data_IF_088195560754
#
_entry.id   IF_088195560754
#
_cell.length_a   1.000
_cell.length_b   1.000
_cell.length_c   1.000
_cell.angle_alpha   90.00
_cell.angle_beta   90.00
_cell.angle_gamma   90.00
#
_symmetry.space_group_name_H-M   'P 1'
#
loop_
_entity.id
_entity.type
_entity.pdbx_description
1 polymer ?
#
# COMPACT_ATOMS: atom_id res chain seq x y z
N UNK A 1 4.10 -45.32 -33.78
CA UNK A 1 3.79 -43.64 -33.26
C UNK A 1 5.08 -43.79 -32.69
N UNK A 2 6.09 -42.73 -33.45
CA UNK A 2 7.25 -42.79 -33.49
C UNK A 2 8.00 -41.78 -32.35
N UNK A 3 9.07 -41.93 -32.09
CA UNK A 3 9.83 -41.15 -30.53
C UNK A 3 9.62 -39.66 -31.29
N UNK A 4 9.83 -39.61 -32.33
CA UNK A 4 10.21 -37.91 -32.45
C UNK A 4 8.53 -37.45 -32.67
N UNK A 5 7.51 -38.01 -32.62
CA UNK A 5 6.11 -37.51 -32.81
C UNK A 5 5.76 -37.18 -31.35
N UNK A 6 6.24 -38.06 -30.20
CA UNK A 6 5.61 -37.72 -28.70
C UNK A 6 6.93 -36.65 -28.32
N UNK A 7 7.78 -36.31 -28.84
CA UNK A 7 8.29 -35.23 -28.94
C UNK A 7 7.38 -33.78 -29.31
N UNK A 8 7.17 -33.63 -30.53
CA UNK A 8 6.23 -32.82 -30.85
C UNK A 8 5.25 -32.27 -30.41
N UNK A 9 4.05 -33.39 -29.70
CA UNK A 9 2.99 -33.39 -28.75
C UNK A 9 3.57 -32.53 -27.58
N UNK A 10 4.78 -33.01 -26.55
CA UNK A 10 5.21 -32.76 -25.60
C UNK A 10 5.59 -30.77 -25.65
N UNK A 11 5.99 -30.42 -26.66
CA UNK A 11 6.55 -29.70 -27.31
C UNK A 11 5.51 -28.69 -27.31
N UNK A 12 4.76 -28.91 -28.21
CA UNK A 12 3.04 -28.26 -28.27
C UNK A 12 2.73 -27.56 -26.45
N UNK A 13 2.50 -28.67 -25.94
CA UNK A 13 1.29 -28.62 -24.97
C UNK A 13 2.21 -27.81 -24.24
N UNK A 14 3.68 -27.92 -23.64
CA UNK A 14 4.72 -26.71 -23.38
C UNK A 14 4.40 -25.05 -23.75
N UNK A 15 3.98 -25.14 -24.84
CA UNK A 15 3.89 -23.91 -25.57
C UNK A 15 2.61 -23.17 -25.29
N UNK A 16 1.74 -24.35 -25.04
CA UNK A 16 0.25 -23.55 -25.11
C UNK A 16 0.49 -23.45 -23.34
N UNK A 17 1.08 -24.07 -22.30
CA UNK A 17 1.15 -23.57 -20.97
C UNK A 17 2.04 -22.54 -21.12
N UNK A 18 3.01 -22.18 -21.70
CA UNK A 18 3.48 -20.97 -21.33
C UNK A 18 2.97 -19.72 -22.22
N UNK A 19 2.35 -20.20 -22.97
CA UNK A 19 1.03 -18.54 -23.76
C UNK A 19 0.18 -18.01 -22.61
N UNK A 20 -0.07 -19.08 -21.47
CA UNK A 20 -0.60 -18.38 -20.47
C UNK A 20 -0.41 -17.94 -19.84
N UNK A 21 0.99 -17.46 -19.22
CA UNK A 21 1.64 -16.93 -18.15
C UNK A 21 2.37 -15.64 -19.00
N UNK A 22 2.41 -14.90 -19.96
CA UNK A 22 2.74 -14.74 -20.64
C UNK A 22 1.86 -13.37 -21.38
N UNK A 23 0.36 -13.79 -21.31
CA UNK A 23 -0.72 -12.91 -21.55
C UNK A 23 -1.16 -12.02 -19.98
N UNK A 24 -0.53 -11.90 -19.64
CA UNK A 24 -1.06 -10.68 -18.18
C UNK A 24 0.23 -9.69 -18.18
N UNK A 25 1.03 -9.95 -18.59
CA UNK A 25 2.37 -8.86 -18.71
C UNK A 25 2.00 -7.12 -19.62
N UNK A 26 0.88 -7.41 -20.22
CA UNK A 26 0.79 -5.51 -20.73
C UNK A 26 -0.29 -4.88 -20.59
N UNK A 27 -1.26 -5.34 -19.43
CA UNK A 27 -2.21 -4.75 -18.77
C UNK A 27 -2.73 -4.20 -17.50
N UNK A 28 -1.46 -4.10 -16.96
CA UNK A 28 -1.10 -3.57 -15.67
C UNK A 28 -0.31 -2.54 -15.51
N UNK A 29 0.45 -3.07 -16.52
CA UNK A 29 1.37 -1.33 -16.44
C UNK A 29 0.70 -0.20 -16.38
N UNK A 30 -0.32 -0.13 -17.17
CA UNK A 30 -0.64 1.08 -17.41
C UNK A 30 -2.24 1.74 -16.58
N UNK A 31 -2.74 0.75 -15.05
CA UNK A 31 -3.07 0.58 -14.29
C UNK A 31 -2.96 0.88 -12.91
N UNK A 32 -1.31 1.03 -12.73
CA UNK A 32 -0.68 1.30 -11.94
C UNK A 32 -0.10 2.88 -11.83
N UNK A 33 -0.58 3.59 -12.59
CA UNK A 33 -0.02 4.74 -12.18
C UNK A 33 -0.94 5.77 -12.16
N UNK A 34 -2.44 5.21 -11.34
CA UNK A 34 -3.69 5.87 -10.97
C UNK A 34 -3.93 5.82 -9.19
N UNK A 35 -2.92 5.07 -8.78
CA UNK A 35 -2.75 4.97 -7.03
C UNK A 35 -1.14 6.01 -6.68
N UNK A 36 -0.83 6.51 -7.19
CA UNK A 36 -0.07 8.22 -6.36
C UNK A 36 -1.05 9.14 -6.72
N UNK A 37 -2.18 8.46 -5.77
CA UNK A 37 -3.13 9.17 -5.08
C UNK A 37 -2.33 10.24 -4.09
N UNK A 38 -2.62 10.83 -4.15
CA UNK A 38 -2.20 12.18 -2.78
C UNK A 38 -3.05 12.08 -1.55
N UNK A 39 -2.81 10.76 -0.86
CA UNK A 39 -4.13 10.12 -0.16
C UNK A 39 -3.73 11.20 1.32
N UNK A 40 -5.11 11.81 1.09
CA UNK A 40 -5.49 13.04 2.37
C UNK A 40 -5.36 12.50 3.53
N UNK A 41 -4.46 12.81 4.05
CA UNK A 41 -4.21 11.76 5.59
C UNK A 41 -4.22 13.29 6.74
N UNK A 42 -5.45 12.74 7.70
CA UNK A 42 -6.06 13.61 8.56
C UNK A 42 -4.55 13.05 9.86
N UNK A 43 -4.33 14.13 10.02
CA UNK A 43 -2.90 14.04 11.31
C UNK A 43 -4.43 14.92 12.48
N UNK A 44 -3.53 14.55 13.73
CA UNK A 44 -4.03 15.83 14.93
C UNK A 44 -2.79 16.59 15.10
N UNK A 45 -2.96 17.85 15.00
CA UNK A 45 -2.00 18.82 15.45
C UNK A 45 -2.01 18.86 17.13
N UNK A 46 -0.72 19.24 17.71
CA UNK A 46 -0.53 19.55 18.98
C UNK A 46 -1.81 19.86 20.14
N UNK A 47 -2.19 20.61 19.24
CA UNK A 47 -3.58 21.47 19.76
C UNK A 47 -4.98 20.42 19.82
N UNK A 48 -4.96 19.00 19.39
CA UNK A 48 -6.11 17.75 19.20
C UNK A 48 -6.78 18.48 17.89
N UNK A 49 -6.33 19.38 17.04
CA UNK A 49 -7.15 20.08 15.77
C UNK A 49 -6.78 18.75 14.43
N UNK A 50 -8.18 18.27 14.10
CA UNK A 50 -7.69 17.54 12.60
C UNK A 50 -7.32 18.22 11.63
N UNK A 51 -5.88 18.30 11.14
CA UNK A 51 -5.48 18.56 9.97
C UNK A 51 -5.19 18.18 8.90
N UNK A 52 -5.99 18.30 7.68
CA UNK A 52 -5.25 17.33 6.36
C UNK A 52 -3.98 17.48 5.86
N UNK A 53 -3.52 16.75 5.41
CA UNK A 53 -1.82 16.66 4.88
C UNK A 53 -1.44 15.67 3.45
N UNK A 54 -0.88 15.80 3.00
CA UNK A 54 -0.57 14.99 1.96
C UNK A 54 0.15 13.84 2.77
N UNK A 55 -0.37 12.04 2.72
CA UNK A 55 0.25 11.11 2.69
C UNK A 55 2.03 11.49 2.71
N UNK A 56 2.54 12.06 1.58
CA UNK A 56 4.23 12.84 1.53
C UNK A 56 4.77 13.28 2.54
N UNK A 57 3.73 14.01 3.25
CA UNK A 57 4.05 15.15 4.07
C UNK A 57 4.41 14.37 5.73
N UNK A 58 3.53 13.13 5.74
CA UNK A 58 4.03 12.86 7.03
C UNK A 58 5.48 12.64 7.37
N UNK A 59 5.45 12.82 9.01
CA UNK A 59 6.76 12.46 9.62
C UNK A 59 6.67 11.61 10.75
N UNK A 60 8.01 11.26 10.93
CA UNK A 60 7.87 10.21 12.27
C UNK A 60 7.51 11.25 13.45
N UNK A 61 6.49 10.54 14.31
CA UNK A 61 6.21 11.05 15.48
C UNK A 61 4.57 11.55 15.45
N UNK A 62 4.24 12.11 13.76
CA UNK A 62 2.40 12.54 13.69
C UNK A 62 1.70 11.62 14.51
N UNK A 63 0.84 11.97 14.55
CA UNK A 63 -0.42 11.38 15.12
C UNK A 63 -1.42 10.97 14.07
N UNK A 64 -2.04 10.30 12.97
CA UNK A 64 -2.94 9.83 12.26
C UNK A 64 -3.97 9.44 12.36
N UNK A 65 -5.26 9.75 11.88
CA UNK A 65 -6.29 9.21 12.44
C UNK A 65 -6.62 8.79 11.12
N UNK A 66 -7.09 7.13 10.97
CA UNK A 66 -7.73 6.43 9.83
C UNK A 66 -9.06 5.81 10.38
N UNK A 67 -9.86 5.79 9.14
CA UNK A 67 -10.97 5.07 9.68
C UNK A 67 -11.47 3.98 8.70
N UNK A 68 -12.81 3.36 8.66
CA UNK A 68 -13.05 2.24 8.12
C UNK A 68 -12.90 2.59 6.68
N UNK A 69 -12.51 2.04 5.56
CA UNK A 69 -12.15 2.05 4.28
C UNK A 69 -10.32 2.34 4.28
N UNK A 70 -10.20 3.23 5.18
CA UNK A 70 -8.63 3.96 4.54
C UNK A 70 -7.78 2.87 4.57
N UNK A 71 -6.64 3.04 4.00
CA UNK A 71 -5.24 2.64 3.69
C UNK A 71 -4.77 3.38 4.95
N UNK A 72 -3.72 2.66 5.80
CA UNK A 72 -2.80 3.20 6.63
C UNK A 72 -1.58 2.94 5.66
N UNK A 73 -1.08 4.87 6.01
CA UNK A 73 -0.50 5.44 4.87
C UNK A 73 0.79 5.13 5.56
N UNK A 74 1.82 4.79 6.67
CA UNK A 74 2.34 4.70 7.53
C UNK A 74 2.98 4.05 8.06
N UNK A 75 3.85 2.76 8.57
CA UNK A 75 4.14 2.33 9.70
C UNK A 75 4.41 3.00 10.97
N UNK A 76 3.48 2.24 12.25
CA UNK A 76 3.31 2.73 13.26
C UNK A 76 2.48 2.47 14.46
N UNK A 77 2.20 2.93 15.25
CA UNK A 77 1.93 2.10 16.42
C UNK A 77 0.74 2.93 17.00
N UNK A 78 -0.58 1.62 17.16
CA UNK A 78 -2.22 2.50 17.67
C UNK A 78 -1.63 2.87 19.49
N UNK A 79 -2.43 4.30 19.36
CA UNK A 79 -2.36 4.86 20.83
C UNK A 79 -3.85 4.98 21.18
N UNK A 80 -4.63 4.76 19.97
CA UNK A 80 -6.19 5.17 19.94
C UNK A 80 -7.03 4.31 19.47
N UNK A 81 -7.87 3.77 20.01
CA UNK A 81 -9.00 3.55 19.57
C UNK A 81 -9.23 1.86 18.82
N UNK A 82 -9.91 1.18 18.63
CA UNK A 82 -9.97 -0.14 18.21
C UNK A 82 -10.65 -0.62 16.54
N UNK A 83 -9.84 -1.22 16.03
CA UNK A 83 -10.40 -1.39 14.70
C UNK A 83 -9.95 -2.64 14.07
N UNK A 84 -11.12 -3.54 13.23
CA UNK A 84 -10.24 -4.72 12.42
C UNK A 84 -9.22 -3.93 11.27
N UNK A 85 -8.43 -4.72 11.19
CA UNK A 85 -7.35 -4.34 10.14
C UNK A 85 -7.09 -5.63 9.04
N UNK A 86 -7.06 -5.29 7.79
CA UNK A 86 -6.76 -6.32 6.92
C UNK A 86 -5.76 -6.41 6.08
N UNK A 87 -5.02 -7.13 6.73
CA UNK A 87 -3.46 -7.60 6.33
C UNK A 87 -3.24 -8.67 5.57
N UNK A 88 -4.37 -8.71 4.60
CA UNK A 88 -3.98 -9.53 3.77
C UNK A 88 -3.38 -9.27 2.06
N UNK A 89 -3.23 -8.20 2.07
CA UNK A 89 -2.50 -7.20 0.71
C UNK A 89 -1.19 -7.64 1.34
N UNK A 90 -0.65 -7.86 2.57
CA UNK A 90 0.68 -8.56 3.20
C UNK A 90 1.30 -9.82 3.30
N UNK A 91 0.25 -10.47 4.31
CA UNK A 91 0.34 -11.85 4.55
C UNK A 91 -0.53 -12.75 3.38
N UNK A 92 -1.46 -12.65 2.69
CA UNK A 92 -2.07 -13.01 1.97
C UNK A 92 -2.87 -13.82 2.75
N UNK A 93 -3.61 -13.70 4.22
CA UNK A 93 -4.17 -14.54 4.73
C UNK A 93 -5.75 -13.67 4.76
N UNK A 94 -7.17 -13.98 4.79
CA UNK A 94 -8.34 -13.50 4.14
C UNK A 94 -8.99 -12.99 5.80
N UNK A 95 -8.06 -12.99 6.57
CA UNK A 95 -9.07 -12.51 8.16
C UNK A 95 -8.42 -11.43 8.56
N UNK A 96 -9.29 -10.42 8.79
CA UNK A 96 -8.81 -9.18 9.65
C UNK A 96 -8.30 -9.37 10.93
N UNK A 97 -7.66 -8.85 11.60
CA UNK A 97 -6.86 -8.88 12.63
C UNK A 97 -7.31 -7.66 13.50
N UNK A 98 -7.54 -7.64 14.66
CA UNK A 98 -7.76 -7.10 15.59
C UNK A 98 -6.41 -5.91 16.33
N UNK A 99 -6.69 -4.96 15.91
CA UNK A 99 -5.95 -3.90 16.49
C UNK A 99 -6.24 -2.76 17.36
N UNK A 100 -5.64 -2.95 18.66
CA UNK A 100 -6.24 -1.83 19.72
C UNK A 100 -5.28 -1.24 20.63
N UNK A 101 -5.20 0.15 21.32
CA UNK A 101 -4.32 0.96 21.85
C UNK A 101 -3.48 0.43 22.88
N UNK A 102 -2.54 0.14 23.12
CA UNK A 102 -1.79 -0.86 24.59
C UNK A 102 -2.01 -2.32 24.54
N UNK A 103 -2.44 -3.05 23.71
CA UNK A 103 -2.68 -4.32 23.40
C UNK A 103 -1.33 -4.80 22.65
N UNK A 104 -1.19 -6.46 23.00
CA UNK A 104 -0.12 -6.85 21.65
C UNK A 104 0.01 -6.71 20.87
N UNK A 105 -1.59 -6.70 20.15
CA UNK A 105 -1.17 -5.83 18.33
C UNK A 105 -1.03 -4.46 17.75
N UNK A 106 -0.69 -4.03 18.90
CA UNK A 106 -1.05 -2.66 18.73
C UNK A 106 -0.21 -2.04 17.80
N UNK A 107 1.13 -3.16 16.57
CA UNK A 107 1.45 -2.27 15.66
C UNK A 107 0.82 -2.16 14.27
N UNK A 108 0.91 -1.51 13.57
CA UNK A 108 0.00 -1.48 12.27
C UNK A 108 1.27 -1.36 10.80
N UNK A 109 0.92 -2.04 10.38
CA UNK A 109 1.98 -1.77 8.80
C UNK A 109 1.13 -1.01 7.56
N UNK A 110 2.09 -0.20 7.21
CA UNK A 110 1.47 0.73 5.90
C UNK A 110 0.69 -0.52 4.82
N UNK A 111 0.22 0.16 3.85
CA UNK A 111 -0.69 -0.95 2.94
C UNK A 111 -1.81 -1.60 3.00
N UNK A 112 -2.09 -1.92 4.67
CA UNK A 112 -3.03 -2.40 5.10
C UNK A 112 -4.33 -1.86 5.33
N UNK A 113 -5.60 -2.35 4.86
CA UNK A 113 -6.73 -1.38 5.00
C UNK A 113 -7.57 -1.66 6.59
N UNK A 114 -8.05 -0.29 6.85
CA UNK A 114 -8.91 -0.10 7.55
C UNK A 114 -10.27 -1.63 7.69
N UNK A 115 -10.68 -2.27 7.98
CA UNK A 115 -12.08 -3.14 7.60
C UNK A 115 -13.22 -2.53 8.45
N UNK A 116 -13.03 -1.88 9.33
CA UNK A 116 -14.35 -1.55 10.96
C UNK A 116 -13.44 -0.84 11.98
N UNK A 117 -14.17 0.56 12.20
CA UNK A 117 -13.57 1.50 13.11
C UNK A 117 -13.06 2.18 12.90
N UNK A 118 -12.31 3.10 13.83
CA UNK A 118 -10.82 3.90 13.49
C UNK A 118 -9.85 3.57 14.58
N UNK A 119 -8.80 4.38 14.08
CA UNK A 119 -7.33 4.00 15.60
C UNK A 119 -6.75 5.60 14.95
N UNK A 120 -6.33 6.21 16.05
CA UNK A 120 -5.01 7.13 15.91
C UNK A 120 -4.20 5.92 16.14
N UNK A 121 -3.35 6.15 15.08
CA UNK A 121 -1.61 5.69 14.56
C UNK A 121 -0.47 6.51 15.22
N UNK A 122 0.38 6.69 16.06
CA UNK A 122 1.83 7.28 16.09
C UNK A 122 2.74 6.48 15.15
N UNK A 123 2.72 7.69 14.30
CA UNK A 123 4.38 6.98 13.21
C UNK A 123 5.25 6.54 13.59
N UNK A 124 5.60 5.56 13.32
CA UNK A 124 7.60 4.98 13.91
C UNK A 124 8.16 5.78 12.84
N UNK A 125 7.95 5.07 11.20
CA UNK A 125 8.43 5.34 10.32
C UNK A 125 8.30 5.66 9.45
N UNK A 126 8.42 7.32 8.40
CA UNK A 126 7.77 7.79 7.37
C UNK A 126 7.58 6.66 6.41
N UNK A 127 6.51 6.93 5.17
CA UNK A 127 6.14 6.69 4.28
C UNK A 127 7.32 6.04 3.08
N UNK A 128 7.45 5.01 3.09
CA UNK A 128 8.41 4.24 2.05
C UNK A 128 8.28 4.77 0.81
N UNK A 129 7.07 5.16 0.16
CA UNK A 129 6.95 4.65 -1.41
C UNK A 129 6.40 6.26 -1.59
N UNK A 130 7.23 6.57 -2.68
CA UNK A 130 6.58 7.84 -3.62
C UNK A 130 6.75 9.51 -2.99
N UNK A 131 7.14 10.06 -2.04
CA UNK A 131 7.75 11.36 -2.00
C UNK A 131 8.81 11.78 -3.02
N UNK A 132 8.99 11.25 -3.98
CA UNK A 132 9.97 11.65 -5.05
C UNK A 132 9.34 12.89 -5.86
N UNK A 133 8.77 14.09 -5.03
CA UNK A 133 8.48 15.11 -5.90
C UNK A 133 9.12 16.11 -5.41
N UNK A 134 10.26 16.15 -5.16
CA UNK A 134 10.47 17.37 -4.57
C UNK A 134 11.90 17.75 -6.00
N UNK A 135 12.24 17.42 -6.64
CA UNK A 135 13.30 17.06 -7.76
C UNK A 135 13.05 17.66 -9.31
N UNK A 136 11.60 17.63 -9.66
CA UNK A 136 11.10 18.61 -10.69
C UNK A 136 10.31 19.89 -10.71
N UNK A 137 11.46 20.62 -9.74
CA UNK A 137 11.11 22.01 -9.44
C UNK A 137 12.79 22.98 -10.08
N UNK A 138 13.16 22.43 -10.87
CA UNK A 138 14.41 23.29 -10.88
C UNK A 138 14.94 23.23 -12.33
N UNK A 139 14.38 22.49 -13.06
CA UNK A 139 14.95 22.23 -14.73
C UNK A 139 14.23 22.70 -15.70
N UNK A 140 13.20 23.46 -15.47
CA UNK A 140 12.39 24.93 -16.60
C UNK A 140 13.02 25.83 -16.17
N UNK A 141 13.88 26.89 -15.79
CA UNK A 141 14.34 27.99 -16.32
C UNK A 141 15.74 28.01 -16.77
N UNK A 142 15.76 27.56 -17.80
CA UNK A 142 16.95 28.07 -19.05
C UNK A 142 16.27 28.30 -19.96
N UNK A 143 15.18 28.89 -20.42
CA UNK A 143 15.01 29.90 -21.57
C UNK A 143 16.16 30.95 -21.38
N UNK A 144 16.86 31.06 -22.32
CA UNK A 144 17.53 32.25 -22.79
C UNK A 144 17.43 32.06 -24.02
#
# INVERSE_FOLDING_TARGET
MNKDEKKGFIRTLFVFFTKHTLERKNAQAKSLSNTTDKRIVKILDKNGNIKIISGCDIKKGNIILVEAGDIIPSDGEVIEGLALVDESAITGESVPVMKEAGGEFNLVISGTRIASNWLKIKVTEPPVESCFDKIVSVSESTAI
#
